data_IF_627844634748
#
_entry.id   IF_627844634748
#
_cell.length_a   1.000
_cell.length_b   1.000
_cell.length_c   1.000
_cell.angle_alpha   90.00
_cell.angle_beta   90.00
_cell.angle_gamma   90.00
#
_symmetry.space_group_name_H-M   'P 1'
#
loop_
_entity.id
_entity.type
_entity.pdbx_description
1 polymer ?
#
# COMPACT_ATOMS: atom_id res chain seq x y z
N UNK A 1 7.76 -14.52 -29.63
CA UNK A 1 7.28 -12.96 -30.73
C UNK A 1 7.29 -12.86 -29.04
N UNK A 2 7.56 -11.51 -28.74
CA UNK A 2 7.34 -10.20 -27.88
C UNK A 2 6.48 -9.83 -27.68
N UNK A 3 5.09 -9.43 -27.23
CA UNK A 3 4.27 -8.78 -27.09
C UNK A 3 4.51 -7.38 -26.81
N UNK A 4 3.74 -7.00 -27.32
CA UNK A 4 3.76 -5.46 -27.11
C UNK A 4 3.69 -4.72 -25.99
N UNK A 5 4.57 -3.56 -25.98
CA UNK A 5 4.76 -3.49 -24.54
C UNK A 5 3.07 -2.38 -24.52
N UNK A 6 2.59 -2.21 -23.60
CA UNK A 6 1.53 -1.30 -23.53
C UNK A 6 1.61 0.34 -23.18
N UNK A 7 0.73 1.37 -24.49
CA UNK A 7 1.15 2.58 -24.43
C UNK A 7 0.56 3.46 -23.06
N UNK A 8 1.48 3.48 -22.01
CA UNK A 8 1.41 4.40 -20.76
C UNK A 8 1.03 5.77 -20.65
N UNK A 9 0.63 6.26 -21.68
CA UNK A 9 0.43 7.78 -21.97
C UNK A 9 1.48 8.56 -21.77
N UNK A 10 2.85 8.07 -21.14
CA UNK A 10 4.20 8.75 -20.77
C UNK A 10 5.61 8.26 -20.82
N UNK A 11 5.96 8.40 -21.87
CA UNK A 11 7.43 8.28 -21.78
C UNK A 11 8.74 7.68 -20.78
N UNK A 12 8.18 8.80 -20.11
CA UNK A 12 9.11 9.10 -18.42
C UNK A 12 8.16 7.29 -17.75
N UNK A 13 7.35 7.54 -17.35
CA UNK A 13 6.76 6.34 -16.62
C UNK A 13 6.75 5.04 -17.25
N UNK A 14 7.05 4.55 -18.84
CA UNK A 14 7.17 3.78 -19.58
C UNK A 14 9.23 3.67 -19.27
N UNK A 15 9.69 4.45 -19.26
CA UNK A 15 11.15 4.34 -18.99
C UNK A 15 11.61 3.59 -17.43
N UNK A 16 10.69 4.65 -16.23
CA UNK A 16 10.92 4.12 -15.14
C UNK A 16 10.29 2.81 -14.80
N UNK A 17 9.11 2.18 -15.25
CA UNK A 17 8.64 1.07 -14.94
C UNK A 17 9.52 -0.20 -16.12
N UNK A 18 9.93 0.06 -16.67
CA UNK A 18 11.05 -1.05 -17.41
C UNK A 18 12.35 -1.19 -16.68
N UNK A 19 12.73 0.42 -16.00
CA UNK A 19 13.92 -0.20 -15.08
C UNK A 19 14.10 -0.63 -13.83
N UNK A 20 12.78 -0.96 -13.11
CA UNK A 20 12.38 -1.70 -12.12
C UNK A 20 11.76 -3.07 -12.01
N UNK A 21 11.78 -3.46 -13.27
CA UNK A 21 11.47 -4.81 -13.65
C UNK A 21 11.88 -6.21 -13.20
N UNK A 22 13.46 -6.07 -13.13
CA UNK A 22 14.19 -7.42 -12.32
C UNK A 22 13.55 -7.07 -10.90
N UNK A 23 13.83 -6.12 -10.12
CA UNK A 23 13.23 -6.24 -8.75
C UNK A 23 11.54 -6.29 -8.54
N UNK A 24 11.13 -5.95 -9.31
CA UNK A 24 9.77 -6.07 -9.55
C UNK A 24 9.04 -7.40 -9.30
N UNK A 25 9.17 -8.31 -10.48
CA UNK A 25 8.72 -9.42 -10.57
C UNK A 25 9.13 -10.60 -9.37
N UNK A 26 10.23 -10.69 -8.75
CA UNK A 26 10.52 -11.39 -7.56
C UNK A 26 9.68 -10.88 -6.17
N UNK A 27 9.44 -9.70 -6.22
CA UNK A 27 8.99 -9.07 -5.45
C UNK A 27 6.95 -9.55 -5.39
N UNK A 28 6.38 -9.66 -6.64
CA UNK A 28 5.04 -9.75 -6.55
C UNK A 28 4.41 -11.44 -6.35
N UNK A 29 5.97 -12.09 -6.87
CA UNK A 29 6.34 -13.63 -6.42
C UNK A 29 6.67 -14.26 -5.03
N UNK A 30 7.00 -12.92 -4.57
CA UNK A 30 7.31 -13.87 -3.19
C UNK A 30 6.25 -14.55 -2.56
N UNK A 31 6.59 -15.25 -1.56
CA UNK A 31 6.59 -16.59 -0.83
C UNK A 31 4.90 -15.72 0.11
N UNK A 32 5.23 -14.82 0.38
CA UNK A 32 4.39 -14.07 1.24
C UNK A 32 2.83 -13.67 0.49
N UNK A 33 3.25 -13.16 -0.71
CA UNK A 33 1.69 -13.26 -1.59
C UNK A 33 1.20 -14.65 -2.29
N UNK A 34 2.01 -15.39 -2.41
CA UNK A 34 1.50 -16.55 -2.78
C UNK A 34 0.89 -17.56 -1.77
N UNK A 35 1.70 -17.15 -0.27
CA UNK A 35 0.66 -18.06 0.70
C UNK A 35 -0.96 -17.03 1.05
N UNK A 36 -0.51 -15.66 0.77
CA UNK A 36 -2.01 -15.02 0.82
C UNK A 36 -2.85 -15.56 -0.27
N UNK A 37 -2.16 -15.94 -0.99
CA UNK A 37 -3.49 -16.14 -2.50
C UNK A 37 -3.77 -17.75 -2.40
N UNK A 38 -3.11 -18.79 -1.82
CA UNK A 38 -3.62 -20.60 -1.51
C UNK A 38 -3.99 -20.13 -0.69
N UNK A 39 -3.82 -19.55 0.44
CA UNK A 39 -4.41 -19.33 2.16
C UNK A 39 -3.64 -20.51 3.41
N UNK A 40 -2.25 -20.55 2.44
CA UNK A 40 -1.04 -21.16 3.24
C UNK A 40 -0.53 -20.39 3.79
N UNK A 41 -0.25 -19.07 4.34
CA UNK A 41 0.28 -18.10 5.02
C UNK A 41 -0.34 -18.26 6.33
N UNK A 42 1.30 -17.95 7.03
CA UNK A 42 0.91 -18.59 8.35
C UNK A 42 0.21 -17.19 8.93
N UNK A 43 -1.03 -17.63 10.02
CA UNK A 43 -1.60 -16.36 10.55
C UNK A 43 -1.00 -15.08 11.24
N UNK A 44 0.35 -15.22 12.16
CA UNK A 44 1.14 -14.57 12.78
C UNK A 44 1.85 -13.27 11.57
N UNK A 45 2.26 -14.08 10.21
CA UNK A 45 2.85 -13.08 9.30
C UNK A 45 1.97 -12.72 8.44
N UNK A 46 0.84 -12.67 8.61
CA UNK A 46 -0.14 -11.82 8.48
C UNK A 46 -0.89 -10.69 9.26
N UNK A 47 -0.69 -11.48 10.24
CA UNK A 47 -1.26 -10.27 11.52
C UNK A 47 0.34 -9.67 11.42
N UNK A 48 1.52 -9.83 11.47
CA UNK A 48 2.53 -8.45 11.49
C UNK A 48 2.70 -7.56 10.33
N UNK A 49 2.27 -8.41 9.03
CA UNK A 49 1.89 -7.57 7.69
C UNK A 49 0.94 -6.42 7.92
N UNK A 50 -0.28 -6.63 8.61
CA UNK A 50 -1.21 -5.53 8.70
C UNK A 50 -0.80 -4.69 9.72
N UNK A 51 0.11 -5.18 10.79
CA UNK A 51 0.77 -3.62 11.86
C UNK A 51 1.76 -2.98 11.37
N UNK A 52 1.85 -3.37 10.63
CA UNK A 52 3.28 -2.24 9.72
C UNK A 52 2.46 -1.84 8.83
N UNK A 53 1.35 -2.31 8.09
CA UNK A 53 1.04 -1.77 6.82
C UNK A 53 -0.37 -0.75 7.16
N UNK A 54 -0.81 -0.73 8.60
CA UNK A 54 -1.36 0.15 9.12
C UNK A 54 -1.05 1.41 9.61
N UNK A 55 0.63 1.13 9.76
CA UNK A 55 1.57 2.52 10.31
C UNK A 55 1.64 3.19 8.62
N UNK A 56 2.12 2.20 7.67
CA UNK A 56 2.33 2.72 6.56
C UNK A 56 1.30 3.38 5.24
N UNK A 57 -0.25 2.98 5.65
CA UNK A 57 -1.29 3.45 5.04
C UNK A 57 -1.13 4.82 5.92
N UNK A 58 -1.20 5.21 7.34
CA UNK A 58 -1.38 6.19 7.86
C UNK A 58 -0.47 7.19 6.97
N UNK A 59 1.18 7.03 7.05
CA UNK A 59 1.93 7.96 5.95
C UNK A 59 1.43 8.42 4.76
N UNK A 60 1.02 6.69 3.78
CA UNK A 60 0.27 6.97 2.77
C UNK A 60 -1.00 8.30 2.29
N UNK A 61 -1.94 7.69 3.46
CA UNK A 61 -2.72 8.97 3.42
C UNK A 61 -2.37 10.76 3.83
N UNK A 62 -1.75 10.13 4.48
CA UNK A 62 -0.78 12.31 4.74
C UNK A 62 -0.26 12.54 3.12
N UNK A 63 0.68 11.42 2.14
CA UNK A 63 1.09 11.56 1.56
C UNK A 63 -0.38 12.26 0.22
N UNK A 64 -0.83 12.04 0.44
CA UNK A 64 -2.48 11.88 -0.57
C UNK A 64 -2.75 13.46 -0.03
N UNK A 65 -2.93 13.81 1.42
CA UNK A 65 -3.40 14.80 1.49
C UNK A 65 -2.21 16.67 1.39
N UNK A 66 -0.86 15.95 0.97
CA UNK A 66 0.01 16.87 0.72
C UNK A 66 -0.38 16.95 -0.96
N UNK A 67 -0.97 15.84 -1.89
CA UNK A 67 -1.23 15.87 -3.27
C UNK A 67 -2.78 16.62 -3.18
N UNK A 68 -3.51 16.66 -2.13
CA UNK A 68 -4.35 18.12 -2.04
C UNK A 68 -3.97 19.52 -2.11
N UNK A 69 -2.93 19.85 -1.76
CA UNK A 69 -2.20 20.73 -1.51
C UNK A 69 -1.26 21.23 -2.53
N UNK A 70 -0.67 20.35 -3.02
CA UNK A 70 0.19 20.67 -4.07
C UNK A 70 -0.47 20.92 -5.48
N UNK A 71 -1.81 19.76 -5.88
CA UNK A 71 -2.48 19.76 -6.83
C UNK A 71 -2.91 21.10 -8.25
N UNK A 72 -2.45 20.98 -9.04
CA UNK A 72 -2.25 22.42 -9.82
C UNK A 72 -4.19 22.30 -10.70
N UNK A 73 -4.78 21.07 -11.02
CA UNK A 73 -6.07 21.40 -11.20
C UNK A 73 -7.32 20.30 -10.08
N UNK A 74 -8.54 21.20 -10.37
CA UNK A 74 -9.12 20.50 -9.39
C UNK A 74 -9.54 19.26 -9.44
N UNK A 75 -9.19 18.22 -10.54
CA UNK A 75 -9.28 17.31 -10.93
C UNK A 75 -8.43 16.32 -10.10
N UNK A 76 -6.92 16.71 -9.91
CA UNK A 76 -6.38 16.14 -9.19
C UNK A 76 -6.34 16.23 -7.78
N UNK A 77 -6.98 17.51 -7.46
CA UNK A 77 -7.03 18.07 -6.14
C UNK A 77 -8.49 16.86 -5.63
N UNK A 78 -9.13 16.56 -6.46
CA UNK A 78 -10.39 15.58 -6.30
C UNK A 78 -9.97 13.88 -5.91
N UNK A 79 -9.32 13.91 -6.91
CA UNK A 79 -8.51 12.50 -6.80
C UNK A 79 -7.99 12.27 -5.70
N UNK A 80 -6.57 12.52 -5.28
CA UNK A 80 -6.02 13.02 -3.79
C UNK A 80 -6.95 13.24 -3.18
N UNK A 81 -7.71 13.47 -2.85
CA UNK A 81 -8.87 13.61 -1.41
C UNK A 81 -9.52 12.63 -1.49
N UNK A 82 -10.26 11.98 -2.39
CA UNK A 82 -10.77 10.62 -2.61
C UNK A 82 -9.84 9.27 -2.39
N UNK A 83 -8.38 9.52 -2.88
CA UNK A 83 -7.80 8.18 -2.17
C UNK A 83 -7.48 8.41 -0.37
N UNK A 84 -6.88 9.73 -0.44
CA UNK A 84 -6.87 9.62 1.00
C UNK A 84 -7.87 9.30 2.13
N UNK A 85 -9.40 9.82 1.51
CA UNK A 85 -10.59 9.18 2.25
C UNK A 85 -10.85 7.80 2.17
N UNK A 86 -10.11 6.93 0.93
CA UNK A 86 -10.36 5.41 1.17
C UNK A 86 -9.58 5.07 1.87
N UNK A 87 -8.62 5.62 2.49
CA UNK A 87 -7.18 5.02 3.41
C UNK A 87 -7.64 5.12 4.58
N UNK A 88 -7.91 6.30 4.93
CA UNK A 88 -8.96 6.25 5.96
C UNK A 88 -9.92 5.89 6.64
N UNK A 89 -11.35 6.16 5.90
CA UNK A 89 -12.37 5.65 6.23
C UNK A 89 -13.16 4.30 6.15
N UNK A 90 -12.10 3.80 5.39
CA UNK A 90 -12.08 2.14 4.42
C UNK A 90 -11.16 0.95 4.99
N UNK A 91 -9.78 1.40 4.67
CA UNK A 91 -8.64 0.86 4.87
C UNK A 91 -8.30 0.80 5.99
N UNK A 92 -8.09 1.73 6.72
CA UNK A 92 -7.75 1.63 8.38
C UNK A 92 -8.72 0.40 9.01
N UNK A 93 -9.98 0.86 8.72
CA UNK A 93 -11.03 0.39 9.94
C UNK A 93 -11.29 -1.10 9.40
N UNK A 94 -10.94 -1.44 8.32
CA UNK A 94 -10.58 -2.82 7.92
C UNK A 94 -9.58 -3.91 8.62
N UNK A 95 -8.35 -2.86 8.80
CA UNK A 95 -7.19 -3.38 9.58
C UNK A 95 -7.81 -3.27 10.79
N UNK A 96 -8.34 -2.40 11.33
CA UNK A 96 -8.84 -2.57 13.06
C UNK A 96 -9.50 -3.67 13.33
N UNK A 97 -10.89 -3.84 12.41
CA UNK A 97 -11.10 -4.71 12.12
C UNK A 97 -10.94 -6.49 12.06
N UNK A 98 -10.14 -6.34 11.48
CA UNK A 98 -9.25 -7.83 11.51
C UNK A 98 -8.35 -7.95 12.27
N UNK A 99 -7.47 -7.16 13.00
CA UNK A 99 -6.48 -7.18 14.37
C UNK A 99 -7.23 -7.24 15.43
N UNK A 100 -8.41 -6.90 15.55
CA UNK A 100 -9.30 -6.70 16.90
C UNK A 100 -10.17 -7.90 16.67
N UNK A 101 -10.41 -8.73 15.49
CA UNK A 101 -10.91 -10.10 15.83
C UNK A 101 -9.73 -11.08 16.65
N UNK A 102 -8.92 -10.59 16.75
CA UNK A 102 -7.40 -11.58 17.58
C UNK A 102 -6.58 -10.90 18.37
N UNK A 103 -7.73 -9.57 19.04
CA UNK A 103 -7.08 -8.87 20.65
C UNK A 103 -6.01 -7.81 20.49
N UNK A 104 -5.40 -7.37 18.84
CA UNK A 104 -5.08 -6.11 18.69
C UNK A 104 -6.15 -5.04 18.79
N UNK A 105 -5.80 -4.05 19.73
CA UNK A 105 -6.70 -2.86 19.67
C UNK A 105 -6.30 -1.49 18.80
N UNK A 106 -7.06 -0.97 17.89
CA UNK A 106 -6.43 -0.11 17.00
C UNK A 106 -5.35 1.08 18.05
N UNK A 107 -5.20 1.21 19.34
CA UNK A 107 -4.20 2.05 19.94
C UNK A 107 -2.49 0.79 19.65
N UNK A 108 -2.77 -0.32 19.88
CA UNK A 108 -1.89 -1.41 19.24
C UNK A 108 -1.28 -1.00 17.86
N UNK A 109 -2.31 -1.05 17.41
CA UNK A 109 -1.76 -0.87 15.55
C UNK A 109 -1.04 0.20 15.43
N UNK A 110 -1.38 1.76 16.14
CA UNK A 110 -1.25 2.94 16.52
C UNK A 110 0.54 2.83 16.91
N UNK A 111 0.45 2.52 17.56
CA UNK A 111 1.49 2.18 18.88
C UNK A 111 2.98 1.30 18.09
N UNK A 112 2.30 0.83 16.69
CA UNK A 112 3.33 -0.24 16.33
C UNK A 112 4.93 0.53 15.92
N UNK A 113 5.60 -0.03 16.20
CA UNK A 113 7.00 0.54 15.69
C UNK A 113 7.42 0.49 14.48
N UNK A 114 7.40 1.28 13.68
CA UNK A 114 7.70 1.34 12.95
C UNK A 114 8.76 0.59 12.26
N UNK A 115 9.21 -0.92 11.38
CA UNK A 115 10.63 -1.34 10.61
C UNK A 115 11.30 -0.98 10.09
N UNK A 116 12.45 -1.10 9.46
CA UNK A 116 13.51 -0.37 8.29
C UNK A 116 12.80 0.09 7.05
N UNK A 117 11.75 -1.13 6.51
CA UNK A 117 11.48 -1.07 5.35
C UNK A 117 10.11 -0.50 5.53
N UNK A 118 9.69 0.23 6.31
CA UNK A 118 8.12 1.00 6.43
C UNK A 118 8.53 2.46 7.00
N UNK A 119 10.15 3.20 7.13
CA UNK A 119 10.25 4.07 7.98
C UNK A 119 9.60 5.81 6.62
N UNK A 120 9.34 6.27 7.02
CA UNK A 120 8.52 7.63 6.28
C UNK A 120 9.98 8.56 6.45
#
# INVERSE_FOLDING_TARGET
MSQPQPHYSSELFTRLRAATLDDWKPYIEHEFVRGLGDGTLPKTAFLHYLRQDYVYLHHYARAFALGVVKANTLQETRLCAQIMHRLTVTELPLHVGICGREGISEDALYATKEEPENLA
#
